data_IF_877058311256
#
_entry.id   IF_877058311256
#
_cell.length_a   1.000
_cell.length_b   1.000
_cell.length_c   1.000
_cell.angle_alpha   90.00
_cell.angle_beta   90.00
_cell.angle_gamma   90.00
#
_symmetry.space_group_name_H-M   'P 1'
#
loop_
_entity.id
_entity.type
_entity.pdbx_description
1 polymer ?
#
# COMPACT_ATOMS: atom_id res chain seq x y z
N UNK A 1 13.66 -12.88 8.11
CA UNK A 1 13.47 -13.50 6.72
C UNK A 1 12.33 -13.68 6.19
N UNK A 2 12.33 -13.11 4.48
CA UNK A 2 11.21 -13.25 3.94
C UNK A 2 10.61 -14.64 3.29
N UNK A 3 11.43 -15.32 3.55
CA UNK A 3 11.62 -17.06 2.76
C UNK A 3 11.09 -17.46 4.11
N UNK A 4 10.96 -17.65 5.54
CA UNK A 4 10.71 -18.34 6.28
C UNK A 4 9.28 -17.78 6.70
N UNK A 5 8.32 -16.94 5.90
CA UNK A 5 7.06 -16.63 6.00
C UNK A 5 6.57 -16.48 4.92
N UNK A 6 5.26 -16.58 4.66
CA UNK A 6 3.95 -16.76 3.67
C UNK A 6 3.78 -15.59 3.40
N UNK A 7 3.80 -14.91 2.37
CA UNK A 7 3.73 -13.83 1.86
C UNK A 7 2.24 -13.57 2.09
N UNK A 8 1.34 -14.60 1.80
CA UNK A 8 -0.24 -14.34 1.95
C UNK A 8 -0.53 -14.26 3.32
N UNK A 9 0.48 -15.37 4.12
CA UNK A 9 0.29 -14.99 6.02
C UNK A 9 0.62 -13.96 6.51
N UNK A 10 1.72 -12.83 5.97
CA UNK A 10 2.34 -11.46 6.17
C UNK A 10 0.99 -10.52 5.47
N UNK A 11 0.10 -10.96 4.39
CA UNK A 11 -0.93 -9.90 4.13
C UNK A 11 -2.25 -9.77 4.99
N UNK A 12 -1.88 -10.65 6.34
CA UNK A 12 -2.83 -10.60 7.32
C UNK A 12 -2.85 -9.51 8.23
N UNK A 13 -1.64 -8.57 8.06
CA UNK A 13 -1.34 -7.80 8.29
C UNK A 13 -2.82 -6.24 8.03
N UNK A 14 -3.08 -6.35 7.00
CA UNK A 14 -3.99 -5.74 6.54
C UNK A 14 -5.42 -5.94 6.69
N UNK A 15 -6.38 -5.47 7.71
CA UNK A 15 -7.61 -5.62 8.11
C UNK A 15 -8.44 -5.70 7.41
N UNK A 16 -8.64 -4.82 6.38
CA UNK A 16 -9.83 -4.36 5.45
C UNK A 16 -9.31 -4.28 4.13
N UNK A 17 -10.32 -4.94 3.51
CA UNK A 17 -9.52 -5.19 1.93
C UNK A 17 -10.93 -4.52 0.99
N UNK A 18 -10.81 -3.85 0.18
CA UNK A 18 -12.14 -3.33 -0.54
C UNK A 18 -11.45 -3.97 -2.12
N UNK A 19 -12.90 -4.51 -2.62
CA UNK A 19 -12.88 -4.59 -4.28
C UNK A 19 -12.64 -3.70 -5.10
N UNK A 20 -12.72 -3.84 -6.17
CA UNK A 20 -12.57 -2.56 -6.98
C UNK A 20 -13.73 -2.01 -7.34
N UNK A 21 -15.08 -2.10 -7.17
CA UNK A 21 -16.42 -2.01 -6.91
C UNK A 21 -16.41 -0.92 -6.05
N UNK A 22 -16.17 -1.81 -4.68
CA UNK A 22 -16.01 -0.91 -3.17
C UNK A 22 -15.31 0.44 -3.13
N UNK A 23 -14.07 0.17 -4.17
CA UNK A 23 -13.18 1.25 -4.30
C UNK A 23 -13.30 2.38 -4.86
N UNK A 24 -14.40 2.37 -6.31
CA UNK A 24 -15.10 3.18 -7.01
C UNK A 24 -16.18 3.39 -6.36
N UNK A 25 -17.06 3.00 -5.53
CA UNK A 25 -18.04 3.62 -5.14
C UNK A 25 -17.28 4.60 -3.92
N UNK A 26 -16.46 4.12 -2.59
CA UNK A 26 -15.38 4.74 -1.96
C UNK A 26 -15.26 6.30 -2.62
N UNK A 27 -14.63 6.30 -3.45
CA UNK A 27 -14.07 7.33 -4.37
C UNK A 27 -14.89 7.99 -5.27
N UNK A 28 -15.54 7.81 -5.37
CA UNK A 28 -17.20 8.43 -6.19
C UNK A 28 -16.86 8.45 -7.75
N UNK A 29 -15.92 7.21 -8.31
CA UNK A 29 -15.51 6.81 -9.74
C UNK A 29 -15.76 6.17 -10.75
N UNK A 30 -16.15 5.75 -11.18
CA UNK A 30 -16.11 4.39 -12.12
C UNK A 30 -14.56 3.50 -12.25
N UNK A 31 -15.11 2.13 -11.80
CA UNK A 31 -14.13 1.31 -12.27
C UNK A 31 -13.33 1.70 -12.72
N UNK A 32 -13.12 2.02 -14.21
CA UNK A 32 -12.32 1.98 -15.01
C UNK A 32 -10.89 3.21 -14.75
N UNK A 33 -11.15 4.42 -13.39
CA UNK A 33 -10.92 4.99 -13.41
C UNK A 33 -10.04 4.59 -11.95
N UNK A 34 -10.41 3.66 -11.45
CA UNK A 34 -10.10 2.77 -10.60
C UNK A 34 -8.76 2.23 -11.08
N UNK A 35 -8.97 1.47 -11.98
CA UNK A 35 -7.96 1.19 -12.60
C UNK A 35 -6.83 2.02 -13.18
N UNK A 36 -7.08 2.75 -14.05
CA UNK A 36 -5.96 4.24 -13.79
C UNK A 36 -5.14 4.28 -12.68
N UNK A 37 -5.90 4.68 -11.59
CA UNK A 37 -4.84 4.55 -10.38
C UNK A 37 -3.88 3.61 -10.19
N UNK A 38 -4.54 2.40 -10.07
CA UNK A 38 -3.62 1.32 -9.71
C UNK A 38 -2.58 0.98 -10.89
N UNK A 39 -2.47 1.37 -12.09
CA UNK A 39 -1.80 1.38 -13.02
C UNK A 39 -0.84 2.84 -12.91
N UNK A 40 -0.95 3.73 -12.50
CA UNK A 40 -0.01 4.29 -11.77
C UNK A 40 0.41 4.67 -10.45
N UNK A 41 -0.01 3.58 -9.79
CA UNK A 41 0.38 3.30 -8.23
C UNK A 41 0.37 4.44 -7.63
N UNK A 42 -1.07 5.36 -7.57
CA UNK A 42 -1.54 6.11 -6.74
C UNK A 42 -2.57 5.15 -5.92
N UNK A 43 -3.15 4.07 -5.97
CA UNK A 43 -3.41 2.85 -5.22
C UNK A 43 -2.92 1.88 -5.81
N UNK A 44 -2.54 0.40 -4.96
CA UNK A 44 -2.21 -0.56 -5.57
C UNK A 44 -3.31 -1.72 -4.96
N UNK A 45 -3.15 -2.69 -5.88
CA UNK A 45 -3.86 -4.14 -5.91
C UNK A 45 -3.36 -5.20 -5.13
N UNK A 46 -3.94 -6.04 -4.53
CA UNK A 46 -2.91 -7.63 -4.65
C UNK A 46 -3.90 -8.64 -4.97
N UNK A 47 -3.72 -9.58 -5.84
CA UNK A 47 -4.80 -10.97 -6.00
C UNK A 47 -4.55 -11.76 -4.72
N UNK A 48 -6.06 -11.73 -4.56
CA UNK A 48 -6.11 -12.60 -3.08
C UNK A 48 -7.12 -13.35 -3.49
N UNK A 49 -6.90 -14.84 -3.71
CA UNK A 49 -7.29 -15.87 -4.55
C UNK A 49 -8.04 -15.51 -5.47
N UNK A 50 -7.67 -14.97 -6.50
CA UNK A 50 -7.99 -14.70 -8.37
C UNK A 50 -8.21 -13.67 -8.12
N UNK A 51 -9.03 -12.62 -7.41
CA UNK A 51 -9.62 -11.19 -7.18
C UNK A 51 -8.59 -10.21 -6.62
N UNK A 52 -8.74 -9.53 -7.36
CA UNK A 52 -8.05 -7.86 -7.18
C UNK A 52 -8.45 -6.72 -6.19
N UNK A 53 -7.67 -6.84 -4.52
CA UNK A 53 -8.17 -6.26 -3.69
C UNK A 53 -7.60 -5.22 -3.13
N UNK A 54 -7.95 -4.36 -2.56
CA UNK A 54 -7.26 -2.63 -2.55
C UNK A 54 -7.49 -2.47 -1.27
N UNK A 55 -6.20 -2.15 -0.24
CA UNK A 55 -6.18 -2.08 1.32
C UNK A 55 -7.11 -0.85 1.50
N UNK A 56 -8.20 -1.15 2.31
CA UNK A 56 -8.80 0.15 2.64
C UNK A 56 -8.10 1.39 3.20
N UNK A 57 -7.01 1.17 3.73
CA UNK A 57 -6.46 2.41 4.23
C UNK A 57 -5.73 3.17 3.45
N UNK A 58 -6.21 3.15 2.29
CA UNK A 58 -5.21 3.39 1.27
C UNK A 58 -6.06 4.73 0.30
N UNK A 59 -7.29 4.44 1.05
CA UNK A 59 -8.19 5.32 0.17
C UNK A 59 -8.80 6.45 1.79
N UNK A 60 -8.76 7.22 1.90
CA UNK A 60 -8.68 8.41 3.09
C UNK A 60 -9.59 9.42 2.65
N UNK A 61 -10.80 9.58 3.69
CA UNK A 61 -11.81 10.78 3.00
C UNK A 61 -12.25 10.69 1.63
N UNK A 62 -12.28 9.56 1.13
CA UNK A 62 -12.76 9.68 0.08
C UNK A 62 -11.58 9.90 -1.53
N UNK A 63 -10.38 9.75 -1.03
CA UNK A 63 -9.95 10.06 -2.03
C UNK A 63 -8.11 9.21 -1.46
N UNK A 64 -7.59 8.93 -2.77
CA UNK A 64 -5.91 7.89 -2.27
C UNK A 64 -5.63 8.91 -1.74
N UNK A 65 -4.35 7.84 -0.77
CA UNK A 65 -3.64 8.62 -0.17
C UNK A 65 -2.31 9.20 -0.68
N UNK A 66 -2.82 10.47 -0.67
CA UNK A 66 -1.98 11.44 -1.54
C UNK A 66 -0.26 10.86 -1.42
N UNK A 67 0.84 10.50 -0.70
CA UNK A 67 2.03 10.21 -0.54
C UNK A 67 2.30 8.69 -1.14
N UNK A 68 1.29 8.01 -0.97
CA UNK A 68 1.43 6.62 -1.29
C UNK A 68 2.47 6.54 -2.49
N UNK A 69 1.87 7.17 -3.65
CA UNK A 69 2.43 7.07 -4.84
C UNK A 69 4.24 6.73 -5.15
N UNK A 70 4.54 8.26 -4.85
CA UNK A 70 6.26 8.33 -4.04
C UNK A 70 6.78 7.27 -3.51
N UNK A 71 6.32 6.62 -2.31
CA UNK A 71 6.50 5.35 -1.70
C UNK A 71 6.57 4.74 -2.32
N UNK A 72 5.58 4.27 -2.71
CA UNK A 72 5.98 2.36 -3.51
C UNK A 72 6.50 2.59 -4.99
N UNK A 73 6.22 3.63 -5.51
CA UNK A 73 7.69 3.69 -6.50
C UNK A 73 9.05 3.25 -6.27
N UNK A 74 9.65 3.36 -4.47
CA UNK A 74 10.48 4.04 -4.07
C UNK A 74 10.99 2.34 -4.00
N UNK A 75 9.73 1.98 -2.97
CA UNK A 75 9.97 0.45 -3.02
C UNK A 75 9.98 -0.37 -4.16
N UNK A 76 9.47 -0.20 -5.25
CA UNK A 76 10.02 -1.11 -6.38
C UNK A 76 10.90 -0.33 -7.02
N UNK A 77 11.77 0.34 -7.16
CA UNK A 77 12.51 0.47 -7.58
C UNK A 77 14.13 -0.48 -6.43
N UNK A 78 13.67 -0.70 -5.19
CA UNK A 78 14.51 -1.62 -4.36
C UNK A 78 14.19 -2.73 -4.87
N UNK A 79 13.54 -3.46 -5.93
CA UNK A 79 12.86 -4.41 -5.95
C UNK A 79 12.31 -5.28 -5.35
N UNK A 80 11.50 -4.51 -4.43
CA UNK A 80 9.86 -5.17 -3.93
C UNK A 80 8.98 -5.68 -5.02
N UNK A 81 8.34 -6.46 -5.03
CA UNK A 81 6.92 -6.90 -5.51
C UNK A 81 5.88 -5.53 -5.30
N UNK A 82 4.80 -5.52 -5.37
CA UNK A 82 3.51 -4.99 -4.62
C UNK A 82 2.87 -5.47 -3.76
N UNK A 83 2.84 -6.91 -3.54
CA UNK A 83 2.76 -7.75 -2.17
C UNK A 83 3.57 -7.27 -1.50
N UNK A 84 4.72 -7.24 -1.51
CA UNK A 84 5.93 -7.03 -0.43
C UNK A 84 6.04 -5.67 -0.07
N UNK A 85 5.60 -4.43 -1.01
CA UNK A 85 4.98 -3.15 -0.69
C UNK A 85 4.00 -2.88 0.36
N UNK A 86 3.35 -3.19 0.04
CA UNK A 86 1.96 -3.55 0.59
C UNK A 86 2.66 -4.33 2.39
N UNK A 87 2.83 -5.36 2.39
CA UNK A 87 3.14 -6.47 3.64
C UNK A 87 4.18 -4.83 4.58
N UNK A 88 5.05 -4.27 4.05
CA UNK A 88 6.30 -3.16 4.33
C UNK A 88 4.96 -2.01 4.58
N UNK A 89 4.46 -1.58 4.06
CA UNK A 89 3.67 -0.52 4.51
C UNK A 89 2.92 -0.55 5.79
N UNK A 90 2.20 -2.31 6.19
CA UNK A 90 1.20 -2.83 6.78
C UNK A 90 2.39 -3.00 7.87
N UNK A 91 3.51 -3.00 7.88
CA UNK A 91 4.26 -4.11 9.35
C UNK A 91 4.90 -2.76 10.05
N UNK A 92 4.67 -3.13 11.26
CA UNK A 92 5.05 -1.37 12.19
C UNK A 92 6.53 -1.28 12.23
N UNK A 93 7.01 -0.23 12.22
CA UNK A 93 8.22 -0.10 12.61
C UNK A 93 8.65 0.79 13.93
N UNK A 94 10.01 0.37 14.42
CA UNK A 94 10.39 0.65 15.17
C UNK A 94 11.00 2.13 15.24
N UNK A 95 11.58 2.77 14.08
CA UNK A 95 11.79 3.97 13.95
C UNK A 95 10.26 4.68 13.61
N UNK A 96 9.59 4.31 13.13
CA UNK A 96 8.40 5.17 13.09
C UNK A 96 7.05 5.10 14.35
N UNK A 97 7.87 4.34 15.21
CA UNK A 97 6.59 4.00 16.50
C UNK A 97 4.98 4.25 16.25
N UNK A 98 4.73 3.50 14.49
CA UNK A 98 3.70 2.88 14.07
C UNK A 98 4.36 2.57 12.41
N UNK A 99 3.07 1.56 12.04
CA UNK A 99 2.99 1.31 10.60
C UNK A 99 3.64 2.39 9.74
N UNK A 100 4.34 2.30 8.27
CA UNK A 100 4.45 3.43 7.14
C UNK A 100 3.33 3.79 6.99
N UNK A 101 2.16 3.21 6.70
CA UNK A 101 1.14 3.39 6.23
C UNK A 101 0.20 4.46 7.01
N UNK A 102 0.69 4.14 8.54
CA UNK A 102 -0.51 5.29 9.09
C UNK A 102 0.31 6.92 9.52
N UNK A 103 1.85 6.79 8.97
CA UNK A 103 2.49 7.79 9.19
C UNK A 103 2.39 8.35 8.21
N UNK A 104 2.06 7.74 6.80
CA UNK A 104 1.71 8.44 5.50
C UNK A 104 -0.16 9.31 5.25
N UNK A 105 -0.51 8.15 6.13
CA UNK A 105 -2.22 9.03 6.48
C UNK A 105 -1.79 10.38 7.93
N UNK A 106 -1.15 10.60 8.75
CA UNK A 106 -0.84 11.65 9.08
C UNK A 106 0.24 12.90 8.84
N UNK A 107 0.23 12.52 7.39
CA UNK A 107 1.10 13.34 6.39
C UNK A 107 2.48 13.36 6.82
N UNK A 108 3.23 12.16 7.41
CA UNK A 108 4.85 12.37 7.79
C UNK A 108 5.29 11.67 6.80
N UNK A 109 5.25 11.89 5.42
CA UNK A 109 5.68 11.47 4.14
C UNK A 109 7.51 11.06 4.08
N UNK A 110 7.85 12.28 5.23
CA UNK A 110 9.50 12.09 4.62
C UNK A 110 10.16 11.22 5.87
N UNK A 111 9.96 10.91 6.99
CA UNK A 111 10.30 9.84 7.66
C UNK A 111 9.89 8.55 7.00
N UNK A 112 9.23 8.36 6.29
CA UNK A 112 8.62 7.08 5.63
C UNK A 112 9.53 6.68 4.27
N UNK A 113 9.68 7.95 3.36
CA UNK A 113 10.85 8.27 2.49
C UNK A 113 12.36 7.87 2.90
N UNK A 114 12.91 8.56 4.20
CA UNK A 114 13.89 7.76 4.52
C UNK A 114 13.97 6.69 5.08
N UNK A 115 13.37 5.94 5.77
CA UNK A 115 12.97 4.68 5.65
C UNK A 115 13.08 3.88 4.50
N UNK A 116 11.91 4.17 3.75
CA UNK A 116 12.49 3.31 2.43
C UNK A 116 13.57 3.11 1.68
N UNK A 117 14.31 4.53 2.01
CA UNK A 117 15.70 4.75 0.97
C UNK A 117 17.27 3.72 1.84
N UNK A 118 16.36 3.71 3.20
CA UNK A 118 17.37 2.68 3.62
C UNK A 118 17.28 1.06 3.24
N UNK A 119 16.63 0.59 2.16
CA UNK A 119 16.19 -0.67 1.81
C UNK A 119 17.07 -0.81 0.77
N UNK A 120 17.53 0.15 -0.17
CA UNK A 120 18.29 0.22 -1.27
C UNK A 120 19.80 0.17 -0.91
N UNK A 121 20.27 -0.55 -0.07
CA UNK A 121 21.37 -1.23 0.17
C UNK A 121 22.16 -2.32 -0.43
#
# INVERSE_FOLDING_TARGET
VWQSISVKDSLDLVKDWLTIEQAAELLGIPKGKVNRLLEDYSLVAVNLDGKLMIPAALIVSGEPLAPLRGTIIMLLDSGYSIEESVIWLFTFSEVLQQTPVQSLIEGKKSPVRRLAQMLDI
#
